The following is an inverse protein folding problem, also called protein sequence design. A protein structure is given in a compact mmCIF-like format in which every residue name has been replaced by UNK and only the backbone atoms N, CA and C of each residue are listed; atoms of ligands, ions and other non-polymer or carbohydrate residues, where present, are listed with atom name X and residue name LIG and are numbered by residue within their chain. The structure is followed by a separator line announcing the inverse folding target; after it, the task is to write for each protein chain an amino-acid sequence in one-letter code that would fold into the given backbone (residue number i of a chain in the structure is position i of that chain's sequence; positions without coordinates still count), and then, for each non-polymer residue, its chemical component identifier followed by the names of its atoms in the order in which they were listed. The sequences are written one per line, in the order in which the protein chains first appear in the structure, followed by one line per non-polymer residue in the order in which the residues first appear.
data_IF_880941109146
#
_entry.id   IF_880941109146
#
_cell.length_a   1.000
_cell.length_b   1.000
_cell.length_c   1.000
_cell.angle_alpha   90.00
_cell.angle_beta   90.00
_cell.angle_gamma   90.00
#
_symmetry.space_group_name_H-M   'P 1'
#
loop_
_entity.id
_entity.type
_entity.pdbx_description
1 polymer ?
#
# COMPACT_ATOMS: atom_id res chain seq x y z
N UNK A 1 13.33 11.98 -0.24
CA UNK A 1 11.60 12.72 0.51
C UNK A 1 11.51 13.91 0.20
N UNK A 2 12.40 15.24 0.11
CA UNK A 2 11.68 16.52 -0.13
C UNK A 2 10.99 16.99 -1.55
N UNK A 3 11.25 15.91 -2.85
CA UNK A 3 11.17 15.85 -3.93
C UNK A 3 9.22 14.87 -3.40
N UNK A 4 9.54 13.63 -2.79
CA UNK A 4 8.07 13.33 -2.78
C UNK A 4 7.07 14.43 -2.17
N UNK A 5 7.00 14.76 -1.24
CA UNK A 5 6.55 15.98 -0.50
C UNK A 5 6.36 17.14 -1.43
N UNK A 6 7.14 17.91 -2.48
CA UNK A 6 6.98 18.43 -3.18
C UNK A 6 6.63 18.52 -4.36
N UNK A 7 6.60 17.28 -4.81
CA UNK A 7 5.34 16.64 -6.44
C UNK A 7 4.46 16.20 -6.05
N UNK A 8 4.06 15.58 -4.90
CA UNK A 8 3.40 14.12 -4.69
C UNK A 8 2.16 14.51 -3.33
N UNK A 9 2.72 15.35 -2.16
CA UNK A 9 1.93 15.59 -1.04
C UNK A 9 1.63 16.74 -1.28
N UNK A 10 2.08 17.78 -1.23
CA UNK A 10 2.05 19.07 -1.22
C UNK A 10 0.84 19.58 -2.08
N UNK A 11 0.88 18.77 -3.67
CA UNK A 11 -0.01 19.19 -4.31
C UNK A 11 -0.86 18.16 -4.23
N UNK A 12 -1.24 17.29 -3.74
CA UNK A 12 -2.05 16.33 -3.58
C UNK A 12 -3.40 17.23 -2.11
N UNK A 13 -2.83 17.65 -1.21
CA UNK A 13 -3.01 18.78 -0.35
C UNK A 13 -3.82 19.80 -0.93
N UNK A 14 -3.07 20.79 -1.69
CA UNK A 14 -3.63 21.75 -2.01
C UNK A 14 -4.74 21.05 -3.19
N UNK A 15 -4.75 20.04 -3.84
CA UNK A 15 -5.77 20.05 -4.99
C UNK A 15 -7.10 19.63 -3.73
N UNK A 16 -6.85 18.92 -3.12
CA UNK A 16 -7.79 18.07 -2.16
C UNK A 16 -8.49 19.78 -1.44
N UNK A 17 -8.03 20.15 -1.29
CA UNK A 17 -8.56 21.97 -0.04
C UNK A 17 -9.02 22.30 -1.39
N UNK A 18 -8.65 22.73 -2.79
CA UNK A 18 -9.50 23.35 -3.58
C UNK A 18 -10.77 22.33 -3.81
N UNK A 19 -10.84 21.04 -3.80
CA UNK A 19 -12.05 20.43 -4.04
C UNK A 19 -13.15 20.42 -3.19
N UNK A 20 -12.61 20.54 -1.84
CA UNK A 20 -13.60 20.50 -0.63
C UNK A 20 -13.62 22.10 -0.32
N UNK A 21 -13.42 23.19 -1.23
CA UNK A 21 -13.72 24.83 -0.98
C UNK A 21 -13.00 25.02 0.91
N UNK A 22 -12.41 24.84 0.55
CA UNK A 22 -11.12 24.90 2.28
C UNK A 22 -10.23 25.86 2.06
N UNK A 23 -10.19 26.47 2.76
CA UNK A 23 -9.06 27.48 2.48
C UNK A 23 -7.54 27.43 2.34
N UNK A 24 -6.69 27.80 1.71
CA UNK A 24 -5.17 27.78 1.30
C UNK A 24 -4.71 27.59 2.74
N UNK A 25 -5.13 28.15 3.80
CA UNK A 25 -4.15 28.29 4.94
C UNK A 25 -4.85 27.13 6.61
N UNK A 26 -6.12 26.06 5.79
CA UNK A 26 -6.59 25.00 5.86
C UNK A 26 -5.11 24.24 6.65
N UNK A 27 -4.82 23.66 7.73
CA UNK A 27 -4.11 22.80 8.08
C UNK A 27 -4.27 21.23 7.58
N UNK A 28 -3.10 20.46 7.19
CA UNK A 28 -3.32 19.10 6.44
C UNK A 28 -2.53 18.36 7.74
N UNK A 29 -3.05 17.02 8.03
CA UNK A 29 -2.00 16.21 9.02
C UNK A 29 -1.36 15.17 7.79
N UNK A 30 -0.85 15.15 7.92
CA UNK A 30 0.54 13.58 7.08
C UNK A 30 0.56 12.31 8.46
N UNK A 31 -0.03 11.81 8.00
CA UNK A 31 0.06 10.78 9.29
C UNK A 31 1.08 9.75 8.41
N UNK A 32 2.55 9.37 9.40
CA UNK A 32 3.54 8.90 8.60
C UNK A 32 4.40 7.82 9.79
N UNK A 33 4.95 7.08 8.77
CA UNK A 33 5.75 5.64 9.95
C UNK A 33 7.10 6.68 10.24
N UNK A 34 7.48 6.44 11.70
CA UNK A 34 8.57 6.93 12.23
C UNK A 34 9.59 6.61 12.13
N UNK A 35 9.93 6.17 10.79
CA UNK A 35 11.41 6.06 10.29
C UNK A 35 12.83 7.07 10.51
N UNK A 36 13.98 6.37 10.26
CA UNK A 36 14.85 7.48 10.99
C UNK A 36 15.29 9.18 10.10
N UNK A 37 14.53 8.93 8.76
CA UNK A 37 14.64 9.52 7.60
C UNK A 37 13.73 10.56 7.73
N UNK A 38 12.59 10.03 8.44
CA UNK A 38 11.07 10.98 8.29
C UNK A 38 11.60 11.78 9.72
N UNK A 39 12.21 11.08 11.00
CA UNK A 39 12.28 11.96 12.08
C UNK A 39 13.58 12.50 12.28
N UNK A 40 13.84 12.49 10.80
CA UNK A 40 15.98 13.57 10.91
C UNK A 40 15.42 14.95 11.15
N UNK A 41 16.17 16.31 11.61
CA UNK A 41 15.91 17.02 12.90
C UNK A 41 16.08 18.02 11.39
N UNK A 42 16.77 17.69 10.34
CA UNK A 42 17.18 18.18 8.95
C UNK A 42 15.73 18.24 8.25
N UNK A 43 14.70 17.10 8.03
CA UNK A 43 13.60 16.71 7.13
C UNK A 43 12.57 17.57 7.96
N UNK A 44 12.68 17.79 9.42
CA UNK A 44 11.76 17.66 10.22
C UNK A 44 11.89 19.44 10.01
N UNK A 45 13.10 20.29 10.05
CA UNK A 45 12.82 21.78 10.76
C UNK A 45 12.95 21.75 8.92
N UNK A 46 12.93 22.01 7.54
CA UNK A 46 12.78 21.65 6.34
C UNK A 46 11.08 21.94 6.17
N UNK A 47 10.44 20.94 6.57
CA UNK A 47 8.85 21.02 6.77
C UNK A 47 8.28 21.63 7.41
N UNK A 48 8.93 22.35 8.51
CA UNK A 48 8.07 23.23 9.69
C UNK A 48 8.48 24.74 8.90
N UNK A 49 9.53 25.00 8.07
CA UNK A 49 9.72 26.22 7.62
C UNK A 49 9.26 26.35 6.29
N UNK A 50 9.39 25.64 5.10
CA UNK A 50 8.66 25.33 3.86
C UNK A 50 7.11 24.87 3.65
N UNK A 51 6.77 23.75 4.69
CA UNK A 51 5.28 23.43 4.34
C UNK A 51 4.50 24.08 5.68
N UNK A 52 4.57 24.96 6.00
CA UNK A 52 4.14 24.84 7.64
C UNK A 52 2.71 25.05 7.45
N UNK A 53 2.05 24.67 6.87
CA UNK A 53 -0.20 24.31 6.93
C UNK A 53 0.22 22.21 6.96
N UNK A 54 1.34 21.94 6.77
CA UNK A 54 1.33 20.25 6.77
C UNK A 54 1.92 20.13 8.21
N UNK A 55 1.16 19.34 8.89
CA UNK A 55 1.49 18.38 10.41
C UNK A 55 2.02 17.19 10.11
N UNK A 56 3.13 17.11 10.49
CA UNK A 56 3.79 15.75 10.88
C UNK A 56 2.92 15.05 11.59
N UNK A 57 2.71 13.86 11.76
CA UNK A 57 2.29 13.15 12.70
C UNK A 57 2.63 11.27 12.98
N UNK A 58 3.61 11.24 13.57
CA UNK A 58 3.98 9.83 13.42
C UNK A 58 3.22 8.93 13.96
N UNK A 59 3.21 7.81 12.93
CA UNK A 59 2.81 6.50 14.05
C UNK A 59 4.12 5.53 14.90
N UNK A 60 4.06 5.43 16.18
CA UNK A 60 5.05 4.90 16.79
C UNK A 60 5.40 3.78 16.73
N UNK A 61 6.69 3.57 16.63
CA UNK A 61 6.98 2.64 16.49
C UNK A 61 7.14 1.03 16.72
N UNK A 62 6.72 0.15 15.83
CA UNK A 62 6.15 -0.94 16.05
C UNK A 62 4.81 -1.12 16.00
N UNK A 63 4.07 0.06 15.72
CA UNK A 63 2.31 0.15 15.76
C UNK A 63 2.31 0.12 14.23
N UNK A 64 3.02 0.54 13.19
CA UNK A 64 2.21 0.58 11.78
C UNK A 64 1.25 -0.46 11.32
N UNK A 65 1.18 -1.74 11.64
CA UNK A 65 0.23 -2.59 11.90
C UNK A 65 -0.94 -2.78 12.26
N UNK A 66 -1.28 -1.45 13.71
CA UNK A 66 -2.29 -1.36 14.29
C UNK A 66 -2.87 0.20 14.03
N UNK A 67 -1.81 0.68 14.06
CA UNK A 67 -2.11 2.59 14.09
C UNK A 67 -2.25 3.23 12.19
N UNK A 68 -1.57 2.69 11.81
CA UNK A 68 -1.39 3.25 10.30
C UNK A 68 -2.64 2.51 9.56
N UNK A 69 -3.68 3.70 8.85
CA UNK A 69 -4.73 3.42 8.57
C UNK A 69 -4.60 2.77 7.07
N UNK A 70 -3.62 3.04 6.85
CA UNK A 70 -3.27 2.68 5.03
C UNK A 70 -2.95 1.08 5.02
N UNK A 71 -2.13 0.77 5.82
CA UNK A 71 -1.46 -0.89 6.43
C UNK A 71 -2.75 -1.66 6.83
N UNK A 72 -3.64 -1.27 7.70
CA UNK A 72 -4.26 -2.05 8.58
C UNK A 72 -6.12 -1.89 7.64
N UNK A 73 -5.85 -0.86 6.59
CA UNK A 73 -7.13 -1.09 5.65
C UNK A 73 -6.28 -1.24 4.09
N UNK A 74 -6.03 -0.41 3.44
CA UNK A 74 -5.81 -0.87 1.89
C UNK A 74 -4.96 -1.94 1.80
N UNK A 75 -3.79 -1.71 2.73
CA UNK A 75 -2.72 -2.58 2.22
C UNK A 75 -2.89 -3.95 2.49
N UNK A 76 -3.63 -4.62 3.36
CA UNK A 76 -3.94 -5.66 4.58
C UNK A 76 -4.72 -6.40 2.70
N UNK A 77 -5.48 -5.68 2.24
CA UNK A 77 -6.64 -6.40 0.96
C UNK A 77 -5.54 -6.52 0.44
N UNK A 78 -4.82 -5.14 -0.53
CA UNK A 78 -3.72 -5.53 -1.03
C UNK A 78 -2.76 -6.96 -1.42
N UNK A 79 -2.20 -7.20 0.21
CA UNK A 79 -1.55 -8.21 0.37
C UNK A 79 -1.94 -9.27 0.39
N UNK A 80 -2.96 -9.53 0.75
CA UNK A 80 -3.89 -10.37 0.49
C UNK A 80 -4.49 -10.84 -0.84
N UNK A 81 -4.59 -10.45 -1.31
CA UNK A 81 -4.88 -10.43 -2.86
C UNK A 81 -3.84 -10.90 -3.05
N UNK A 82 -2.63 -10.33 -3.38
CA UNK A 82 -1.53 -11.13 -4.55
C UNK A 82 -0.44 -12.38 -3.50
N UNK A 83 -0.95 -12.82 -1.99
CA UNK A 83 -0.96 -13.56 -1.82
C UNK A 83 -1.06 -14.92 -2.32
N UNK A 84 -3.08 -14.54 -2.47
CA UNK A 84 -4.23 -15.32 -2.80
C UNK A 84 -3.63 -15.80 -4.97
N UNK A 85 -3.82 -15.05 -5.03
CA UNK A 85 -2.70 -14.53 -7.01
C UNK A 85 -1.56 -15.74 -7.08
N UNK A 86 -0.94 -15.24 -6.14
CA UNK A 86 0.65 -16.21 -6.15
C UNK A 86 0.34 -17.57 -6.07
N UNK A 87 -0.34 -17.79 -4.54
CA UNK A 87 -0.70 -19.08 -4.36
C UNK A 87 -1.65 -20.06 -5.21
N UNK A 88 -2.75 -19.29 -6.14
CA UNK A 88 -3.12 -19.55 -7.08
C UNK A 88 -2.60 -20.28 -7.92
N UNK A 89 -1.21 -19.68 -8.42
CA UNK A 89 -0.26 -20.23 -9.75
C UNK A 89 0.18 -21.38 -9.34
N UNK A 90 0.77 -21.04 -7.61
CA UNK A 90 0.98 -22.50 -7.58
C UNK A 90 0.43 -23.58 -7.89
N UNK A 91 -1.00 -23.28 -7.18
CA UNK A 91 -2.07 -24.64 -7.25
C UNK A 91 -1.79 -25.06 -8.37
N UNK A 92 -1.80 -24.33 -9.68
CA UNK A 92 -1.93 -24.80 -10.93
C UNK A 92 -1.05 -25.34 -11.56
N UNK A 93 0.01 -24.99 -11.25
CA UNK A 93 1.31 -25.44 -11.32
C UNK A 93 1.80 -26.72 -10.74
N UNK A 94 1.44 -27.28 -9.54
CA UNK A 94 1.42 -27.97 -8.89
C UNK A 94 0.02 -29.05 -9.43
N UNK A 95 -0.66 -28.95 -9.95
CA UNK A 95 -2.12 -29.67 -10.30
C UNK A 95 -1.16 -30.43 -11.63
N UNK A 96 -0.85 -29.41 -13.01
CA UNK A 96 -0.40 -29.62 -14.38
C UNK A 96 0.56 -30.53 -13.81
N UNK A 97 1.70 -30.52 -12.96
CA UNK A 97 2.15 -31.75 -13.08
C UNK A 97 1.69 -32.66 -12.42
N UNK A 98 0.68 -33.07 -11.40
CA UNK A 98 -0.06 -34.29 -11.37
C UNK A 98 -0.83 -35.10 -12.09
N UNK A 99 -1.36 -34.00 -13.03
CA UNK A 99 -2.32 -34.59 -14.38
C UNK A 99 -1.58 -34.99 -15.21
N UNK A 100 -0.03 -34.65 -15.16
CA UNK A 100 0.73 -35.02 -16.27
C UNK A 100 1.01 -36.72 -16.59
N UNK A 101 1.98 -36.75 -17.40
CA UNK A 101 2.32 -38.50 -17.64
C UNK A 101 3.58 -38.67 -16.42
N UNK A 102 3.91 -37.58 -16.14
CA UNK A 102 5.32 -38.05 -14.98
C UNK A 102 4.81 -37.63 -13.79
N UNK A 103 4.09 -38.31 -13.15
CA UNK A 103 2.93 -38.65 -12.17
C UNK A 103 4.22 -39.04 -10.69
N UNK A 104 4.89 -39.92 -10.74
CA UNK A 104 6.05 -40.44 -10.12
C UNK A 104 7.16 -39.81 -9.82
N UNK A 105 7.27 -38.66 -10.19
CA UNK A 105 8.89 -37.96 -9.99
C UNK A 105 8.77 -36.61 -8.75
N UNK A 106 9.77 -35.91 -8.10
CA UNK A 106 10.03 -35.25 -7.42
C UNK A 106 8.85 -33.76 -8.34
N UNK A 107 8.33 -32.88 -7.58
CA UNK A 107 7.78 -31.40 -8.54
C UNK A 107 8.58 -30.66 -7.95
N UNK A 108 9.10 -30.16 -8.97
CA UNK A 108 10.06 -28.56 -8.80
C UNK A 108 9.09 -27.92 -9.41
N UNK A 109 9.20 -26.64 -8.43
CA UNK A 109 8.11 -25.54 -8.77
C UNK A 109 8.98 -24.35 -9.42
N UNK A 110 8.69 -23.56 -10.33
CA UNK A 110 9.11 -22.09 -11.03
C UNK A 110 9.44 -21.41 -10.17
N UNK A 111 10.35 -21.17 -9.37
CA UNK A 111 10.73 -20.09 -8.31
C UNK A 111 11.60 -19.21 -9.15
N UNK A 112 11.68 -18.85 -10.53
CA UNK A 112 12.68 -17.76 -11.47
C UNK A 112 11.92 -16.53 -11.19
N UNK A 113 13.58 -15.78 -10.95
CA UNK A 113 12.83 -14.60 -11.24
C UNK A 113 12.12 -14.11 -11.94
N UNK A 114 12.40 -14.19 -13.36
CA UNK A 114 11.73 -13.81 -14.79
C UNK A 114 10.23 -14.23 -14.64
N UNK A 115 10.16 -15.79 -14.13
CA UNK A 115 8.67 -16.48 -14.09
C UNK A 115 7.89 -15.53 -12.88
N UNK A 116 8.75 -15.29 -11.93
CA UNK A 116 7.70 -14.63 -10.62
C UNK A 116 7.53 -13.30 -11.04
N UNK A 117 8.34 -12.42 -11.89
CA UNK A 117 8.27 -11.18 -12.23
C UNK A 117 7.25 -11.13 -13.22
N UNK A 118 6.97 -11.81 -14.28
CA UNK A 118 6.02 -12.06 -15.23
C UNK A 118 4.34 -12.14 -14.51
N UNK A 119 4.81 -13.26 -13.80
CA UNK A 119 3.52 -13.75 -13.21
C UNK A 119 2.94 -12.70 -12.16
N UNK A 120 3.87 -11.89 -11.08
CA UNK A 120 3.15 -10.56 -10.58
C UNK A 120 2.54 -9.43 -10.78
N UNK A 121 2.80 -9.29 -12.55
CA UNK A 121 1.82 -8.04 -13.25
C UNK A 121 0.58 -8.78 -13.06
N UNK A 122 0.13 -10.17 -13.41
CA UNK A 122 -1.59 -10.70 -13.15
C UNK A 122 -2.00 -10.22 -11.98
N UNK A 123 -0.74 -10.31 -10.90
CA UNK A 123 -0.96 -10.45 -9.10
C UNK A 123 -1.93 -9.03 -8.96
N UNK A 124 -0.87 -8.29 -9.36
CA UNK A 124 -1.25 -6.42 -9.17
C UNK A 124 -2.13 -6.56 -10.36
N UNK A 125 -2.43 -6.59 -11.11
CA UNK A 125 -4.05 -6.31 -11.75
C UNK A 125 -4.96 -6.94 -10.94
N UNK A 126 -5.05 -8.04 -10.47
CA UNK A 126 -6.21 -8.36 -9.55
C UNK A 126 -6.20 -8.28 -8.34
N UNK A 127 -5.59 -7.70 -7.55
CA UNK A 127 -5.49 -6.70 -6.56
C UNK A 127 -5.72 -5.27 -6.57
N UNK A 128 -5.54 -4.73 -7.92
CA UNK A 128 -6.01 -3.49 -8.10
C UNK A 128 -7.47 -3.60 -7.99
N UNK A 129 -8.47 -4.37 -9.01
CA UNK A 129 -10.15 -4.93 -9.59
C UNK A 129 -10.21 -5.20 -8.41
N UNK A 130 -9.71 -6.27 -7.32
CA UNK A 130 -10.51 -6.36 -5.82
C UNK A 130 -10.61 -4.97 -5.35
N UNK A 131 -9.27 -3.86 -4.86
CA UNK A 131 -9.68 -2.69 -4.33
C UNK A 131 -10.33 -2.11 -5.01
N UNK A 132 -10.87 -1.89 -6.31
CA UNK A 132 -11.86 -1.14 -6.74
C UNK A 132 -12.97 -1.40 -7.00
N UNK A 133 -13.15 -1.93 -5.17
CA UNK A 133 -14.98 -2.30 -5.24
C UNK A 133 -15.37 -0.82 -3.83
N UNK A 134 -15.77 -0.53 -4.17
CA UNK A 134 -16.34 0.83 -3.41
C UNK A 134 -17.44 0.08 -2.16
N UNK A 135 -17.62 -1.20 -2.33
CA UNK A 135 -18.36 -1.71 -0.65
C UNK A 135 -16.90 -1.96 0.32
N UNK A 136 -15.79 -2.58 -0.20
CA UNK A 136 -14.62 -2.04 0.80
C UNK A 136 -14.39 -1.38 1.54
N UNK A 137 -14.66 -0.23 0.77
CA UNK A 137 -14.58 1.63 1.43
C UNK A 137 -15.94 1.72 2.50
N UNK A 138 -16.84 1.35 2.09
CA UNK A 138 -17.99 1.51 3.28
C UNK A 138 -18.30 0.72 4.19
N UNK A 139 -17.63 -0.61 4.18
CA UNK A 139 -17.40 -1.26 5.46
C UNK A 139 -16.91 -1.06 6.54
N UNK A 140 -15.79 -0.02 6.39
CA UNK A 140 -15.39 0.45 7.72
C UNK A 140 -16.51 1.44 8.22
N UNK A 141 -17.46 2.39 7.65
CA UNK A 141 -18.25 3.13 8.19
C UNK A 141 -19.28 2.58 9.12
N UNK A 142 -19.74 1.31 8.27
CA UNK A 142 -20.89 0.36 9.36
C UNK A 142 -20.23 -0.25 10.26
N UNK A 143 -18.79 -0.76 10.78
CA UNK A 143 -18.44 -0.97 12.04
C UNK A 143 -18.07 0.00 13.44
N UNK A 144 -18.62 1.19 13.57
CA UNK A 144 -19.17 2.21 14.36
C UNK A 144 -20.30 2.07 14.92
N UNK A 145 -20.55 1.08 16.11
CA UNK A 145 -21.47 1.05 17.03
C UNK A 145 -20.64 0.92 18.00
#
# INVERSE_FOLDING_TARGET
MRKLVNEIIKPYFDRKKKELGLPKTQNSIWKIDCWSVHKSAEFRHWMKSTHKNIILLFVPGGCTGIWQPLDVGIQRVLKLSLRRSAHRDIITEVTTHLEGENSSGLILLDVKLGTLRNRSVGWLVRAYQELDDQNLIKKVIQSSV
#
